data_IF_649131631207
#
_entry.id   IF_649131631207
#
_cell.length_a   1.000
_cell.length_b   1.000
_cell.length_c   1.000
_cell.angle_alpha   90.00
_cell.angle_beta   90.00
_cell.angle_gamma   90.00
#
_symmetry.space_group_name_H-M   'P 1'
#
loop_
_entity.id
_entity.type
_entity.pdbx_description
1 polymer ?
#
# COMPACT_ATOMS: atom_id res chain seq x y z
N UNK A 1 1.37 5.95 4.47
CA UNK A 1 2.16 6.03 5.58
C UNK A 1 0.94 5.39 6.89
N UNK A 2 2.16 3.96 7.36
CA UNK A 2 2.03 3.83 8.62
C UNK A 2 2.50 4.56 9.69
N UNK A 3 2.05 4.74 10.95
CA UNK A 3 1.98 5.18 12.33
C UNK A 3 3.81 4.28 12.89
N UNK A 4 3.98 2.89 12.57
CA UNK A 4 5.40 2.07 12.33
C UNK A 4 5.63 1.69 11.09
N UNK A 5 6.99 2.45 11.47
CA UNK A 5 8.11 2.15 10.52
C UNK A 5 8.32 0.97 10.31
N UNK A 6 7.69 -0.46 9.32
CA UNK A 6 8.00 -1.56 9.49
C UNK A 6 9.39 -2.03 8.39
N UNK A 7 9.98 -3.10 8.18
CA UNK A 7 11.01 -3.54 7.49
C UNK A 7 11.01 -2.45 5.93
N UNK A 8 12.08 -1.84 5.68
CA UNK A 8 11.72 -1.11 4.48
C UNK A 8 11.23 -1.64 3.01
N UNK A 9 11.46 -3.15 2.80
CA UNK A 9 10.53 -3.89 1.55
C UNK A 9 9.02 -4.26 2.06
N UNK A 10 8.21 -3.84 3.13
CA UNK A 10 6.76 -3.90 3.22
C UNK A 10 6.64 -2.31 3.52
N UNK A 11 7.44 -1.40 3.37
CA UNK A 11 7.10 0.11 3.05
C UNK A 11 6.75 0.28 1.85
N UNK A 12 5.51 1.08 1.28
CA UNK A 12 5.06 1.26 0.17
C UNK A 12 4.48 2.65 0.11
N UNK A 13 4.16 3.44 -1.13
CA UNK A 13 3.54 4.36 -1.30
C UNK A 13 2.50 4.30 -2.26
N UNK A 14 1.09 4.37 -1.20
CA UNK A 14 0.07 4.09 -1.70
C UNK A 14 -0.70 5.21 -2.14
N UNK A 15 -2.19 5.20 -2.91
CA UNK A 15 -2.80 5.90 -3.17
C UNK A 15 -2.99 6.89 -2.12
N UNK A 16 -3.49 6.44 -0.72
CA UNK A 16 -4.07 7.21 0.30
C UNK A 16 -3.02 8.63 0.61
N UNK A 17 -1.84 7.88 0.71
CA UNK A 17 -0.82 8.65 1.13
C UNK A 17 -0.53 9.71 -0.09
N UNK A 18 -0.54 9.65 -1.55
CA UNK A 18 -0.43 10.41 -2.38
C UNK A 18 -1.39 11.56 -2.71
N UNK A 19 -2.61 10.99 -2.35
CA UNK A 19 -3.96 12.02 -2.27
C UNK A 19 -3.60 13.01 -0.62
N UNK A 20 -3.35 12.67 0.06
CA UNK A 20 -2.91 13.51 1.45
C UNK A 20 -1.45 14.68 0.68
N UNK A 21 -0.74 13.74 -0.14
CA UNK A 21 0.18 14.70 -0.82
C UNK A 21 -0.13 15.61 -1.72
N UNK A 22 -1.48 15.43 -2.64
CA UNK A 22 -2.04 15.78 -3.83
C UNK A 22 -3.25 17.49 -2.74
N UNK A 23 -3.89 17.26 -1.69
CA UNK A 23 -4.80 17.59 -0.91
C UNK A 23 -4.28 19.05 -0.36
N UNK A 24 -2.09 18.62 -0.15
CA UNK A 24 -1.62 19.56 0.70
C UNK A 24 -1.56 21.10 -0.05
N UNK A 25 -1.74 20.41 -1.89
CA UNK A 25 -1.29 21.85 -2.46
C UNK A 25 -0.05 21.88 -2.75
N UNK A 26 1.01 21.38 -2.03
CA UNK A 26 2.19 21.30 -2.34
C UNK A 26 2.71 20.86 -3.79
N UNK A 27 1.95 19.81 -3.83
CA UNK A 27 2.50 18.80 -4.75
C UNK A 27 1.18 18.49 -5.81
N UNK A 28 2.06 17.83 -7.18
CA UNK A 28 1.30 17.68 -8.29
C UNK A 28 1.68 16.09 -8.50
N UNK A 29 0.38 15.35 -7.92
CA UNK A 29 0.72 13.87 -7.96
C UNK A 29 0.62 13.18 -9.06
N UNK A 30 1.56 11.91 -9.50
CA UNK A 30 1.45 10.94 -10.52
C UNK A 30 0.48 9.69 -9.58
N UNK A 31 -0.18 9.49 -9.65
CA UNK A 31 -1.41 8.20 -9.07
C UNK A 31 -1.12 6.78 -10.03
N UNK A 32 -0.26 6.80 -11.08
CA UNK A 32 0.06 5.36 -11.74
C UNK A 32 1.50 5.38 -11.26
N UNK A 33 1.79 6.27 -10.43
CA UNK A 33 3.51 5.64 -9.79
C UNK A 33 2.84 4.88 -8.29
N UNK A 34 1.71 4.79 -7.41
CA UNK A 34 1.26 4.14 -6.05
C UNK A 34 1.19 2.61 -6.45
N UNK A 35 2.04 2.46 -5.43
CA UNK A 35 2.24 0.62 -5.14
C UNK A 35 1.16 0.52 -4.77
N UNK A 36 0.44 -0.88 -5.24
CA UNK A 36 -0.72 -1.43 -4.75
C UNK A 36 -1.07 -1.60 -3.36
N UNK A 37 -1.69 -1.09 -2.77
CA UNK A 37 -2.23 -1.36 -1.07
C UNK A 37 -4.09 -2.40 -0.97
N UNK A 38 -3.66 -3.71 -0.53
CA UNK A 38 -4.86 -4.06 -0.54
C UNK A 38 -5.16 -4.39 0.70
N UNK A 39 -4.63 -4.31 2.02
CA UNK A 39 -5.52 -3.64 3.17
C UNK A 39 -6.63 -3.03 3.16
N UNK A 40 -7.33 -4.25 3.80
CA UNK A 40 -8.89 -3.36 3.71
C UNK A 40 -9.92 -2.66 2.14
N UNK A 41 -8.60 -3.52 1.09
CA UNK A 41 -9.76 -3.62 -0.08
C UNK A 41 -10.80 -3.83 -0.71
N UNK A 42 -11.78 -3.26 -0.72
CA UNK A 42 -13.11 -3.76 -1.12
C UNK A 42 -14.01 -3.94 0.14
N UNK A 43 -13.70 -3.70 1.20
CA UNK A 43 -14.42 -3.92 2.54
C UNK A 43 -15.88 -3.32 2.58
N UNK A 44 -15.99 -2.03 1.81
CA UNK A 44 -16.81 -0.74 2.24
C UNK A 44 -16.18 -0.31 3.30
N UNK A 45 -17.94 0.21 4.06
CA UNK A 45 -17.95 0.51 5.71
C UNK A 45 -18.19 -0.29 6.58
N UNK A 46 -16.64 -0.80 7.09
CA UNK A 46 -16.95 -2.27 7.72
C UNK A 46 -16.31 -1.24 9.21
N UNK A 47 -17.76 -1.74 10.54
CA UNK A 47 -16.94 -1.44 11.79
C UNK A 47 -15.90 -1.98 12.04
N UNK A 48 -15.51 -0.95 13.65
CA UNK A 48 -13.79 -1.69 13.58
C UNK A 48 -13.71 -3.34 14.20
N UNK A 49 -15.03 -3.13 14.95
CA UNK A 49 -15.14 -4.85 15.58
C UNK A 49 -15.44 -5.89 14.57
N UNK A 50 -15.94 -5.67 13.30
CA UNK A 50 -16.17 -6.39 12.59
C UNK A 50 -15.04 -6.62 11.64
N UNK A 51 -13.79 -6.39 11.47
CA UNK A 51 -12.82 -5.94 10.59
C UNK A 51 -11.95 -7.08 10.63
N UNK A 52 -12.05 -8.01 11.73
CA UNK A 52 -11.19 -8.35 11.97
C UNK A 52 -11.93 -10.05 11.46
N UNK A 53 -13.48 -10.09 11.70
CA UNK A 53 -14.17 -11.45 11.18
C UNK A 53 -14.06 -11.03 9.62
N UNK A 54 -14.41 -10.09 8.95
CA UNK A 54 -14.56 -9.89 7.37
C UNK A 54 -13.28 -10.23 6.86
N UNK A 55 -11.77 -10.25 7.54
CA UNK A 55 -10.71 -10.33 6.98
C UNK A 55 -9.81 -11.69 7.19
N UNK A 56 -10.44 -12.56 7.52
CA UNK A 56 -9.60 -13.45 7.84
C UNK A 56 -8.64 -14.31 7.58
N UNK A 57 -8.71 -13.75 6.02
CA UNK A 57 -7.25 -15.09 5.27
C UNK A 57 -5.91 -13.96 5.64
N UNK A 58 -5.93 -12.76 6.32
CA UNK A 58 -4.62 -11.92 6.64
C UNK A 58 -4.80 -12.20 8.59
N UNK A 59 -5.67 -12.44 8.73
CA UNK A 59 -5.43 -12.96 10.76
C UNK A 59 -5.09 -13.97 11.14
N UNK A 60 -3.84 -14.10 11.58
CA UNK A 60 -3.75 -15.27 12.26
C UNK A 60 -4.21 -15.47 13.72
N UNK A 61 -4.25 -17.01 13.82
CA UNK A 61 -4.93 -17.45 15.23
C UNK A 61 -3.89 -18.37 16.26
N UNK A 62 -3.07 -18.27 15.84
CA UNK A 62 -1.52 -19.32 16.61
C UNK A 62 -0.78 -18.58 16.31
N UNK A 63 -0.34 -18.07 17.73
CA UNK A 63 1.36 -17.67 17.83
C UNK A 63 2.33 -18.42 17.62
N UNK A 64 2.37 -19.84 17.91
CA UNK A 64 3.48 -20.50 17.66
C UNK A 64 3.55 -21.26 15.85
N UNK A 65 2.81 -20.95 15.25
CA UNK A 65 2.68 -21.27 14.03
C UNK A 65 2.99 -20.56 13.04
N UNK A 66 4.50 -20.07 12.06
CA UNK A 66 4.85 -19.28 11.24
C UNK A 66 3.85 -19.22 10.30
N UNK A 67 3.59 -17.96 10.01
CA UNK A 67 2.82 -17.69 8.97
C UNK A 67 3.46 -16.82 7.78
N UNK A 68 2.79 -16.06 6.65
CA UNK A 68 3.28 -15.61 5.96
C UNK A 68 2.87 -13.81 6.27
N UNK A 69 3.26 -12.82 6.01
CA UNK A 69 3.23 -11.84 6.21
C UNK A 69 2.15 -11.69 4.88
N UNK A 70 1.70 -10.52 5.17
CA UNK A 70 0.32 -10.66 4.15
C UNK A 70 0.72 -10.12 2.39
N UNK A 71 1.91 -9.48 2.36
CA UNK A 71 2.76 -9.00 1.21
C UNK A 71 3.05 -10.48 0.66
N UNK A 72 3.73 -11.24 1.42
CA UNK A 72 4.38 -12.81 1.44
C UNK A 72 5.72 -12.81 0.85
N UNK A 73 6.43 -11.22 1.02
CA UNK A 73 7.38 -11.35 0.73
C UNK A 73 8.75 -11.86 2.07
N UNK A 74 7.78 -12.23 3.20
CA UNK A 74 8.51 -12.72 4.64
C UNK A 74 7.73 -13.78 5.12
N UNK A 75 8.10 -14.89 5.87
CA UNK A 75 7.75 -15.31 6.59
C UNK A 75 7.57 -14.72 7.69
N UNK A 76 6.45 -15.08 8.50
CA UNK A 76 5.68 -14.22 9.83
C UNK A 76 5.49 -14.88 10.86
N UNK A 77 5.45 -14.21 12.23
CA UNK A 77 5.12 -14.73 13.58
C UNK A 77 3.79 -13.83 13.76
N UNK A 78 3.02 -14.68 14.26
CA UNK A 78 1.56 -14.14 14.48
C UNK A 78 1.55 -13.20 15.59
N UNK A 79 1.31 -12.07 15.77
CA UNK A 79 1.77 -10.89 16.86
C UNK A 79 -0.15 -9.94 17.05
N UNK A 80 -0.48 -10.07 18.48
CA UNK A 80 -1.03 -8.98 18.23
C UNK A 80 -1.13 -7.87 18.39
N UNK A 81 -1.75 -6.67 17.14
CA UNK A 81 -1.84 -5.29 16.98
C UNK A 81 -2.33 -4.74 18.12
N UNK A 82 -1.78 -3.58 18.48
CA UNK A 82 -1.83 -2.53 19.80
C UNK A 82 -3.72 -1.98 19.24
N UNK A 83 -3.76 -1.76 17.42
CA UNK A 83 -4.82 -1.14 17.77
C UNK A 83 -6.05 -1.69 16.85
N UNK A 84 -6.07 -3.32 16.64
CA UNK A 84 -6.51 -3.88 16.43
C UNK A 84 -6.86 -4.91 17.26
N UNK A 85 -8.24 -5.73 17.77
CA UNK A 85 -8.26 -6.88 18.32
C UNK A 85 -8.22 -8.06 18.12
N UNK A 86 -7.20 -8.20 16.59
CA UNK A 86 -7.08 -9.71 16.47
C UNK A 86 -5.25 -9.24 16.15
N UNK A 87 -4.75 -10.43 15.76
CA UNK A 87 -3.50 -10.95 15.49
C UNK A 87 -3.11 -11.23 13.50
N UNK A 88 -2.14 -10.27 13.34
CA UNK A 88 -1.76 -10.39 11.79
C UNK A 88 -0.22 -11.22 11.68
N UNK A 89 0.04 -11.50 10.61
CA UNK A 89 1.39 -11.99 10.69
C UNK A 89 2.45 -11.13 10.22
N UNK A 90 3.52 -10.93 11.57
CA UNK A 90 4.67 -9.88 11.34
C UNK A 90 5.40 -10.18 10.98
N UNK A 91 6.08 -9.56 9.95
CA UNK A 91 7.31 -10.37 9.12
C UNK A 91 8.78 -10.47 10.67
N UNK A 92 9.44 -11.45 10.33
CA UNK A 92 10.08 -12.31 11.07
C UNK A 92 11.65 -11.80 10.56
N UNK A 93 12.40 -11.60 11.59
CA UNK A 93 13.61 -11.53 11.11
C UNK A 93 14.56 -12.47 10.59
N UNK A 94 15.41 -12.30 9.14
CA UNK A 94 15.91 -13.57 8.08
C UNK A 94 14.42 -14.12 7.78
N UNK A 95 13.23 -13.63 7.65
CA UNK A 95 12.25 -14.32 6.71
C UNK A 95 11.78 -14.08 5.91
N UNK A 96 12.88 -13.12 5.18
CA UNK A 96 12.73 -12.69 3.73
C UNK A 96 12.87 -13.53 2.65
N UNK A 97 12.11 -14.25 2.04
CA UNK A 97 11.53 -15.15 0.87
C UNK A 97 12.49 -14.71 0.04
N UNK A 98 12.70 -13.35 -0.32
CA UNK A 98 13.22 -12.75 -1.77
C UNK A 98 15.06 -12.55 -1.57
N UNK A 99 15.60 -12.74 -0.76
CA UNK A 99 16.94 -12.59 -0.37
C UNK A 99 17.18 -14.50 -0.62
N UNK A 100 18.44 -14.33 -1.42
CA UNK A 100 19.12 -15.49 -1.41
C UNK A 100 19.80 -16.17 -0.07
N UNK A 101 19.37 -17.50 0.84
CA UNK A 101 19.91 -18.13 1.43
C UNK A 101 19.95 -19.32 1.69
N UNK A 102 20.22 -20.01 2.72
CA UNK A 102 20.35 -21.30 3.14
C UNK A 102 18.80 -21.70 3.07
N UNK A 103 18.24 -22.57 2.97
CA UNK A 103 16.73 -23.22 3.12
C UNK A 103 16.85 -23.70 4.57
N UNK A 104 15.73 -23.27 4.98
CA UNK A 104 15.22 -24.23 6.62
C UNK A 104 14.62 -25.86 6.20
N UNK A 105 14.02 -25.57 5.56
CA UNK A 105 13.60 -26.86 4.79
C UNK A 105 14.27 -27.39 3.27
N UNK A 106 14.27 -28.59 2.73
CA UNK A 106 14.95 -29.20 1.54
C UNK A 106 14.07 -28.58 0.39
N UNK A 107 12.60 -28.98 0.79
CA UNK A 107 11.83 -28.53 -0.32
C UNK A 107 11.74 -26.57 -0.95
N UNK A 108 12.65 -26.04 -0.08
CA UNK A 108 12.46 -24.11 0.11
C UNK A 108 13.33 -23.65 -0.97
N UNK A 109 12.82 -22.51 -1.90
CA UNK A 109 14.10 -21.86 -2.35
C UNK A 109 14.18 -20.71 -2.00
N UNK A 110 14.81 -19.98 -1.84
CA UNK A 110 14.87 -18.48 -2.00
C UNK A 110 15.47 -17.33 -2.90
N UNK A 111 15.29 -16.44 -3.42
CA UNK A 111 15.36 -15.74 -4.76
C UNK A 111 14.76 -14.62 -4.54
N UNK A 112 14.95 -13.96 -5.98
CA UNK A 112 14.06 -12.82 -5.68
C UNK A 112 12.49 -12.40 -6.44
N UNK A 113 12.10 -13.93 -6.64
CA UNK A 113 10.86 -14.28 -7.05
C UNK A 113 10.37 -15.22 -6.45
N UNK A 114 11.03 -15.51 -5.02
CA UNK A 114 10.41 -16.14 -4.03
C UNK A 114 9.53 -15.15 -3.13
N UNK A 115 8.15 -15.98 -2.76
CA UNK A 115 7.36 -15.55 -1.95
C UNK A 115 6.74 -16.63 -1.11
N UNK A 116 6.21 -16.59 0.29
CA UNK A 116 6.08 -17.48 1.11
C UNK A 116 4.47 -17.65 0.99
N UNK A 117 4.48 -19.16 0.99
CA UNK A 117 3.06 -19.68 1.08
C UNK A 117 2.96 -20.49 2.37
N UNK A 118 1.81 -20.76 2.88
CA UNK A 118 1.22 -21.45 4.04
C UNK A 118 1.35 -23.20 3.21
N UNK A 119 2.55 -24.08 3.75
CA UNK A 119 2.34 -25.41 2.95
C UNK A 119 3.17 -26.40 4.04
N UNK A 120 2.55 -27.38 3.74
CA UNK A 120 3.63 -28.20 4.37
C UNK A 120 3.86 -29.67 4.17
N UNK A 121 3.98 -29.36 2.70
CA UNK A 121 5.37 -30.07 1.73
C UNK A 121 6.44 -30.78 2.43
N UNK A 122 6.67 -31.92 2.40
CA UNK A 122 8.06 -32.74 2.75
C UNK A 122 7.96 -33.96 2.13
N UNK A 123 8.90 -34.04 1.71
CA UNK A 123 10.48 -35.42 1.58
C UNK A 123 9.96 -36.85 2.42
N UNK A 124 9.94 -36.32 3.68
CA UNK A 124 10.41 -36.88 4.60
C UNK A 124 9.27 -38.02 4.91
N UNK A 125 10.07 -39.48 4.62
CA UNK A 125 8.82 -40.53 5.36
C UNK A 125 7.89 -40.88 6.55
N UNK A 126 8.73 -39.85 7.66
CA UNK A 126 8.59 -39.44 9.10
C UNK A 126 7.49 -38.83 9.23
N UNK A 127 6.50 -39.63 10.06
CA UNK A 127 5.23 -39.24 10.03
C UNK A 127 4.94 -38.54 11.56
N UNK A 128 6.29 -37.03 11.41
CA UNK A 128 5.76 -35.67 12.13
C UNK A 128 4.54 -35.50 11.25
N UNK A 129 3.41 -35.07 11.79
CA UNK A 129 2.31 -34.32 11.40
C UNK A 129 2.61 -32.63 11.08
N UNK A 130 2.77 -32.69 9.58
CA UNK A 130 3.38 -31.42 9.10
C UNK A 130 2.83 -29.97 9.38
N UNK A 131 2.88 -29.74 10.09
CA UNK A 131 1.86 -28.60 10.46
C UNK A 131 2.02 -27.26 9.26
N UNK A 132 0.73 -26.86 8.68
CA UNK A 132 0.67 -25.96 7.77
C UNK A 132 1.51 -24.68 8.18
N UNK A 133 2.53 -24.34 7.66
CA UNK A 133 3.70 -23.26 8.13
C UNK A 133 4.11 -22.27 6.84
N UNK A 134 4.64 -21.39 7.02
CA UNK A 134 5.00 -20.60 6.08
C UNK A 134 6.27 -20.84 5.06
N UNK A 135 6.00 -21.02 3.85
CA UNK A 135 7.48 -21.62 3.55
C UNK A 135 7.51 -20.91 2.29
N UNK A 136 8.86 -20.85 1.69
CA UNK A 136 9.17 -20.01 0.61
C UNK A 136 9.87 -20.39 -0.52
N UNK A 137 8.71 -20.30 -1.80
CA UNK A 137 9.22 -21.26 -2.90
C UNK A 137 9.13 -19.84 -3.84
N UNK A 138 9.92 -19.66 -5.28
CA UNK A 138 9.63 -19.29 -6.66
C UNK A 138 8.03 -19.23 -7.33
N UNK A 139 7.96 -17.97 -7.28
CA UNK A 139 6.63 -17.91 -8.12
C UNK A 139 6.51 -17.04 -9.58
N UNK A 140 5.69 -17.48 -10.17
CA UNK A 140 5.39 -16.42 -11.26
C UNK A 140 4.11 -16.51 -11.67
N UNK A 141 4.00 -15.14 -12.20
CA UNK A 141 2.57 -15.19 -13.28
C UNK A 141 2.93 -15.52 -14.77
N UNK A 142 1.15 -15.93 -15.44
CA UNK A 142 1.14 -16.21 -16.80
C UNK A 142 0.94 -15.02 -17.54
N UNK A 143 0.34 -14.81 -18.39
CA UNK A 143 -0.18 -13.76 -19.12
C UNK A 143 -1.71 -13.60 -18.68
N UNK A 144 -2.27 -14.65 -18.16
CA UNK A 144 -4.09 -14.71 -17.83
C UNK A 144 -3.72 -14.42 -16.41
N UNK A 145 -2.65 -13.72 -15.58
CA UNK A 145 -2.42 -13.82 -14.15
C UNK A 145 -2.97 -15.04 -13.33
N UNK A 146 -2.74 -16.15 -13.66
CA UNK A 146 -2.75 -17.44 -12.87
C UNK A 146 -1.32 -17.62 -12.43
N UNK A 147 -1.31 -17.97 -11.57
CA UNK A 147 0.11 -18.27 -10.14
C UNK A 147 0.67 -19.49 -10.40
N UNK A 148 2.04 -19.48 -10.87
CA UNK A 148 2.73 -20.98 -11.13
C UNK A 148 3.93 -20.36 -9.83
N UNK A 149 3.69 -22.02 -9.10
CA UNK A 149 4.97 -21.80 -8.00
C UNK A 149 6.15 -22.93 -8.27
N UNK A 150 7.03 -23.21 -8.28
CA UNK A 150 8.02 -23.71 -7.93
C UNK A 150 8.53 -24.08 -6.60
N UNK A 151 8.53 -25.40 -6.11
CA UNK A 151 9.47 -26.07 -5.17
C UNK A 151 10.80 -26.64 -5.85
N UNK A 152 11.77 -26.95 -4.51
CA UNK A 152 13.07 -27.24 -4.87
C UNK A 152 12.66 -28.42 -5.33
N UNK A 153 13.57 -28.98 -6.90
CA UNK A 153 13.77 -30.39 -7.48
C UNK A 153 12.37 -30.57 -8.47
N UNK A 154 11.08 -30.24 -8.04
CA UNK A 154 9.85 -29.70 -9.19
C UNK A 154 10.02 -28.78 -9.87
N UNK A 155 9.37 -29.26 -10.97
CA UNK A 155 8.76 -28.25 -12.37
C UNK A 155 7.73 -26.96 -11.83
N UNK A 156 7.25 -26.45 -13.18
CA UNK A 156 6.40 -25.15 -12.71
C UNK A 156 5.18 -25.85 -12.21
N UNK A 157 4.47 -25.29 -11.35
CA UNK A 157 2.98 -26.38 -10.78
C UNK A 157 2.30 -24.86 -11.02
N UNK A 158 0.96 -25.01 -11.60
CA UNK A 158 -0.78 -24.31 -11.36
C UNK A 158 -0.98 -24.20 -10.43
N UNK A 159 -0.86 -23.24 -9.71
CA UNK A 159 -1.46 -22.91 -8.17
C UNK A 159 -2.84 -22.03 -8.27
N UNK A 160 -3.63 -22.78 -8.56
CA UNK A 160 -5.43 -22.46 -8.48
C UNK A 160 -5.60 -21.43 -7.41
N UNK A 161 -6.01 -20.03 -7.32
CA UNK A 161 -6.40 -19.78 -6.20
C UNK A 161 -7.22 -20.32 -5.43
N UNK A 162 -6.38 -19.87 -3.54
CA UNK A 162 -7.54 -20.49 -2.91
C UNK A 162 -7.65 -22.39 -2.67
N UNK A 163 -6.87 -22.82 -4.03
CA UNK A 163 -7.17 -24.20 -3.45
C UNK A 163 -5.75 -25.15 -2.82
N UNK A 164 -5.91 -26.36 -2.80
CA UNK A 164 -4.92 -26.84 -2.27
C UNK A 164 -3.91 -27.72 -3.53
N UNK A 165 -2.82 -27.52 -3.90
CA UNK A 165 -1.92 -28.05 -4.62
C UNK A 165 -0.75 -28.80 -4.35
N UNK A 166 -1.02 -30.04 -4.69
CA UNK A 166 -0.55 -31.08 -4.47
C UNK A 166 0.87 -31.18 -5.46
N UNK A 167 1.97 -31.48 -5.01
CA UNK A 167 3.37 -31.83 -5.93
C UNK A 167 3.57 -32.82 -5.92
N UNK A 168 4.17 -33.46 -7.07
CA UNK A 168 4.64 -34.98 -7.08
C UNK A 168 5.67 -34.90 -6.47
N UNK A 169 6.72 -35.94 -6.25
CA UNK A 169 7.43 -36.73 -5.39
C UNK A 169 7.11 -36.01 -3.44
N UNK A 170 6.32 -35.29 -3.57
CA UNK A 170 5.88 -34.83 -2.32
C UNK A 170 4.58 -35.54 -1.35
N UNK A 171 5.24 -35.48 -0.31
CA UNK A 171 3.74 -35.34 1.02
C UNK A 171 3.20 -34.00 1.33
N UNK A 172 1.57 -33.93 1.78
CA UNK A 172 0.91 -32.84 2.01
C UNK A 172 0.92 -31.95 1.20
N UNK A 173 0.65 -30.53 1.14
CA UNK A 173 0.10 -29.96 -0.02
C UNK A 173 0.38 -28.30 0.29
N UNK A 174 0.70 -27.68 -0.76
CA UNK A 174 0.87 -25.93 -0.43
C UNK A 174 -1.18 -25.19 -0.49
N UNK A 175 -1.34 -24.84 0.22
CA UNK A 175 -2.54 -23.66 0.26
C UNK A 175 -2.09 -22.54 -1.01
N UNK A 176 -2.78 -22.73 -1.88
CA UNK A 176 -2.97 -21.64 -2.99
C UNK A 176 -3.13 -20.64 -2.38
N UNK A 177 -2.37 -19.14 -2.43
CA UNK A 177 -2.87 -17.72 -1.86
C UNK A 177 -4.32 -17.35 -2.54
N UNK A 178 -5.08 -16.95 -1.70
CA UNK A 178 -6.38 -16.46 -2.15
C UNK A 178 -5.91 -14.58 -2.74
N UNK A 179 -5.04 -13.97 -2.06
CA UNK A 179 -4.42 -12.42 -2.66
C UNK A 179 -3.92 -12.24 -4.47
N UNK A 180 -4.93 -12.54 -4.83
CA UNK A 180 -4.35 -12.25 -6.42
C UNK A 180 -3.56 -11.02 -7.26
N UNK A 181 -4.08 -9.86 -6.25
CA UNK A 181 -3.94 -8.34 -6.96
C UNK A 181 -2.20 -8.21 -6.29
N UNK A 182 -2.10 -9.31 -4.67
CA UNK A 182 -0.90 -9.34 -4.16
C UNK A 182 0.52 -10.48 -5.26
N UNK A 183 -0.04 -11.21 -5.33
CA UNK A 183 0.52 -12.58 -6.27
C UNK A 183 0.89 -12.01 -7.64
N UNK A 184 -0.34 -11.49 -8.41
CA UNK A 184 -0.29 -11.36 -9.69
C UNK A 184 -1.07 -10.11 -10.15
N UNK A 185 -0.36 -8.76 -9.17
CA UNK A 185 -0.52 -7.19 -9.75
C UNK A 185 -0.90 -7.33 -11.20
N UNK A 186 -2.47 -5.90 -11.32
CA UNK A 186 -2.21 -5.79 -12.94
C UNK A 186 -1.43 -4.71 -13.27
N UNK A 187 -1.07 -4.61 -14.26
CA UNK A 187 0.20 -3.33 -14.92
C UNK A 187 -0.90 -2.32 -14.72
N UNK A 188 -0.65 -1.23 -13.97
CA UNK A 188 -1.65 0.16 -14.33
C UNK A 188 -2.40 0.47 -15.37
N UNK A 189 -3.96 0.22 -15.51
CA UNK A 189 -4.21 0.59 -16.86
C UNK A 189 -5.12 2.27 -16.67
N UNK A 190 -4.66 2.53 -18.01
CA UNK A 190 -4.13 4.21 -18.36
C UNK A 190 -5.74 5.26 -17.61
N UNK A 191 -6.79 4.17 -17.66
CA UNK A 191 -8.41 4.96 -17.64
C UNK A 191 -9.03 4.95 -16.16
N UNK A 192 -8.66 4.53 -15.32
CA UNK A 192 -8.83 4.55 -13.48
C UNK A 192 -8.83 5.72 -13.02
N UNK A 193 -8.68 6.69 -13.16
CA UNK A 193 -8.72 7.64 -11.92
C UNK A 193 -10.24 8.04 -11.54
N UNK A 194 -10.50 7.72 -10.20
CA UNK A 194 -11.69 8.02 -9.88
C UNK A 194 -11.63 9.67 -8.89
N UNK A 195 -12.12 10.20 -9.88
CA UNK A 195 -11.88 11.56 -9.01
C UNK A 195 -11.95 12.94 -10.53
N UNK A 196 -11.49 12.66 -11.78
CA UNK A 196 -11.28 13.57 -12.78
C UNK A 196 -12.98 14.31 -12.99
N UNK A 197 -14.16 14.67 -12.40
CA UNK A 197 -14.62 15.52 -12.92
C UNK A 197 -14.25 16.23 -14.06
N UNK A 198 -15.07 16.08 -15.45
CA UNK A 198 -14.50 16.94 -16.77
C UNK A 198 -14.26 18.39 -16.08
N UNK A 199 -13.27 19.22 -15.89
CA UNK A 199 -12.84 20.15 -16.60
C UNK A 199 -12.04 20.31 -17.43
N UNK A 200 -12.24 20.81 -18.34
CA UNK A 200 -12.04 21.05 -19.69
C UNK A 200 -9.94 21.44 -19.62
N UNK A 201 -9.23 20.82 -20.14
CA UNK A 201 -7.42 21.41 -20.10
C UNK A 201 -7.62 22.27 -21.50
N UNK A 202 -7.66 23.37 -21.47
CA UNK A 202 -7.25 24.37 -22.62
C UNK A 202 -6.06 24.27 -22.58
N UNK A 203 -5.27 23.31 -23.39
CA UNK A 203 -3.87 23.50 -24.15
C UNK A 203 -3.69 24.59 -24.33
N UNK A 204 -2.89 26.07 -23.50
CA UNK A 204 -2.40 27.35 -24.31
C UNK A 204 -0.89 26.65 -24.65
N UNK A 205 -1.08 26.49 -26.18
CA UNK A 205 0.60 26.49 -26.71
C UNK A 205 1.03 27.24 -26.74
N UNK A 206 2.03 27.98 -26.43
CA UNK A 206 3.03 28.69 -26.68
C UNK A 206 3.87 29.08 -27.91
N UNK A 207 3.06 29.82 -28.76
CA UNK A 207 3.53 30.06 -29.83
C UNK A 207 4.19 31.76 -29.90
N UNK A 208 5.27 31.97 -29.54
CA UNK A 208 5.96 33.36 -29.24
C UNK A 208 5.47 34.21 -30.67
N UNK A 209 4.59 35.34 -30.57
CA UNK A 209 4.67 36.00 -31.27
C UNK A 209 4.24 37.94 -30.69
N UNK A 210 5.63 38.21 -30.96
CA UNK A 210 6.15 39.51 -31.04
C UNK A 210 4.83 40.50 -31.15
N UNK A 211 3.98 41.24 -30.44
CA UNK A 211 3.38 42.27 -30.02
C UNK A 211 4.01 43.49 -30.15
N UNK A 212 3.68 44.72 -30.83
CA UNK A 212 4.57 46.15 -30.81
C UNK A 212 2.98 46.97 -30.29
N UNK A 213 3.82 47.67 -29.20
CA UNK A 213 2.40 48.90 -28.45
C UNK A 213 2.13 49.45 -29.56
N UNK A 214 0.16 49.91 -29.25
CA UNK A 214 0.22 50.86 -29.43
C UNK A 214 -1.94 50.68 -29.01
N UNK A 215 -2.19 51.26 -28.11
CA UNK A 215 -3.43 52.48 -27.93
C UNK A 215 -4.66 51.93 -27.62
N UNK A 216 -5.51 52.28 -26.43
CA UNK A 216 -6.68 52.58 -26.24
C UNK A 216 -8.13 51.89 -26.05
N UNK A 217 -8.83 51.85 -25.03
CA UNK A 217 -9.99 52.28 -25.01
C UNK A 217 -10.75 50.74 -24.78
N UNK A 218 -11.96 50.65 -24.40
CA UNK A 218 -12.69 51.35 -22.81
C UNK A 218 -13.62 50.08 -22.56
N UNK A 219 -13.81 50.03 -21.19
CA UNK A 219 -15.23 49.26 -20.56
C UNK A 219 -15.72 49.81 -19.34
N UNK A 220 -16.64 50.09 -19.58
CA UNK A 220 -17.34 51.02 -19.26
C UNK A 220 -18.08 50.40 -17.30
N UNK A 221 -18.42 51.16 -16.35
CA UNK A 221 -18.52 51.31 -15.02
C UNK A 221 -20.26 50.64 -15.35
N UNK A 222 -20.78 49.88 -13.87
CA UNK A 222 -22.20 50.23 -14.19
C UNK A 222 -22.06 49.70 -12.29
N UNK A 223 -22.49 50.92 -11.63
CA UNK A 223 -22.69 51.07 -10.09
C UNK A 223 -23.53 50.56 -9.52
N UNK A 224 -23.60 50.44 -7.99
CA UNK A 224 -24.36 50.56 -6.78
C UNK A 224 -25.62 50.32 -7.00
N UNK A 225 -26.36 50.00 -5.57
CA UNK A 225 -26.39 49.60 -4.40
C UNK A 225 -27.48 49.00 -3.82
N UNK A 226 -26.99 48.37 -2.18
CA UNK A 226 -27.48 49.60 -1.53
C UNK A 226 -27.19 49.09 -0.05
N UNK A 227 -26.79 49.92 0.65
CA UNK A 227 -26.47 50.36 1.84
C UNK A 227 -27.11 49.80 2.77
N UNK A 228 -27.25 49.13 4.24
CA UNK A 228 -27.66 49.68 5.49
C UNK A 228 -26.21 49.82 6.60
N UNK A 229 -26.42 50.59 7.66
CA UNK A 229 -25.33 50.59 8.32
C UNK A 229 -25.63 50.30 9.82
N UNK A 230 -24.49 50.42 10.86
CA UNK A 230 -24.05 49.74 11.85
C UNK A 230 -24.37 48.83 13.04
N UNK A 231 -23.41 48.58 13.90
CA UNK A 231 -22.86 49.68 14.96
C UNK A 231 -21.74 49.17 15.24
N UNK A 232 -20.58 49.70 15.57
CA UNK A 232 -19.20 49.29 16.10
C UNK A 232 -19.76 49.19 17.81
N UNK A 233 -18.73 48.43 18.28
CA UNK A 233 -18.65 48.38 19.45
C UNK A 233 -16.74 47.53 19.67
N UNK A 234 -15.89 48.73 20.21
CA UNK A 234 -14.71 48.06 20.58
C UNK A 234 -14.59 48.39 21.58
N UNK A 235 -13.97 47.35 22.64
CA UNK A 235 -13.92 47.60 23.93
C UNK A 235 -12.00 47.21 24.36
N UNK A 236 -11.13 47.73 24.61
CA UNK A 236 -9.79 47.91 24.61
C UNK A 236 -9.57 46.56 26.26
N UNK A 237 -8.03 45.69 25.44
CA UNK A 237 -7.23 45.36 26.16
C UNK A 237 -6.05 44.86 25.77
N UNK A 238 -4.90 45.35 24.91
CA UNK A 238 -4.10 44.57 24.98
C UNK A 238 -3.06 45.12 23.77
N UNK A 239 -2.69 46.12 24.06
CA UNK A 239 -2.16 46.68 22.72
C UNK A 239 -1.05 47.80 23.42
N UNK A 240 -0.35 47.39 24.42
CA UNK A 240 1.27 47.85 24.63
C UNK A 240 1.76 46.98 25.50
N UNK A 241 2.77 46.56 25.27
CA UNK A 241 4.08 47.01 25.12
C UNK A 241 4.44 46.99 23.65
N UNK A 242 4.77 47.07 22.79
CA UNK A 242 6.13 47.32 21.74
C UNK A 242 6.27 48.34 21.93
N UNK A 243 7.37 48.31 22.92
CA UNK A 243 8.59 49.13 23.01
C UNK A 243 9.18 48.95 23.58
N UNK A 244 10.25 47.94 23.84
CA UNK A 244 11.83 48.42 24.32
C UNK A 244 12.57 46.86 23.80
N UNK A 245 13.43 47.47 22.97
CA UNK A 245 15.06 46.93 23.25
C UNK A 245 15.16 45.73 21.65
N UNK A 246 15.24 46.73 20.57
CA UNK A 246 16.18 46.25 19.58
C UNK A 246 17.71 46.23 20.36
N UNK A 247 18.37 45.08 20.68
CA UNK A 247 19.91 44.99 20.35
C UNK A 247 20.18 43.76 20.79
N UNK A 248 19.66 42.88 19.53
CA UNK A 248 20.98 41.68 19.76
C UNK A 248 21.10 41.13 18.08
N UNK A 249 21.80 41.74 17.40
CA UNK A 249 22.22 41.31 16.24
C UNK A 249 24.08 40.95 15.83
N UNK A 250 24.59 39.97 15.52
CA UNK A 250 25.87 40.13 15.15
C UNK A 250 27.00 39.80 16.16
N UNK A 251 27.63 38.80 17.00
CA UNK A 251 28.47 37.98 15.95
C UNK A 251 28.36 36.51 16.40
#
# INVERSE_FOLDING_TARGET
MTPDMGMPHVTFIDRITLAVFEDSGWYKVDYRSADVYVWGKNMGCVDRSEFCAKYEDYICKNNSVVGCHYLHKDKGYCKQESNLSCRINQPQPKGECFKPREPDFEEEIFGASSLCVISNLTTDYVEKTAILTGRCYLQKCSRNRNLLVKVHGSDWNDCPYGKLLKIQGYRGYIKCPTSKDIMCPELPDDTTIPGTESSNVIYYTSTSAKISSTDHSSIDSVSSGTNDNLSANISPILLIFVYLIDQYTVI
#
